data_IF_388140733445
#
_entry.id   IF_388140733445
#
_cell.length_a   1.000
_cell.length_b   1.000
_cell.length_c   1.000
_cell.angle_alpha   90.00
_cell.angle_beta   90.00
_cell.angle_gamma   90.00
#
_symmetry.space_group_name_H-M   'P 1'
#
loop_
_entity.id
_entity.type
_entity.pdbx_description
1 polymer ?
#
# COMPACT_ATOMS: atom_id res chain seq x y z
N UNK A 1 30.69 62.34 -40.14
CA UNK A 1 29.33 61.41 -39.91
C UNK A 1 29.67 59.76 -39.73
N UNK A 2 30.17 59.83 -38.91
CA UNK A 2 30.27 58.18 -38.21
C UNK A 2 29.23 58.04 -37.29
N UNK A 3 28.21 56.62 -38.06
CA UNK A 3 27.26 56.19 -37.07
C UNK A 3 27.29 55.07 -35.53
N UNK A 4 26.76 55.58 -34.73
CA UNK A 4 27.01 54.59 -33.35
C UNK A 4 26.57 53.53 -33.40
N UNK A 5 27.36 52.30 -33.09
CA UNK A 5 27.29 51.12 -32.94
C UNK A 5 26.53 51.24 -31.58
N UNK A 6 24.96 50.90 -31.31
CA UNK A 6 24.46 50.08 -30.23
C UNK A 6 24.74 48.83 -29.83
N UNK A 7 25.10 49.05 -28.51
CA UNK A 7 25.74 47.76 -27.69
C UNK A 7 24.51 46.96 -27.99
N UNK A 8 24.39 45.60 -28.09
CA UNK A 8 23.73 44.76 -27.90
C UNK A 8 23.91 44.21 -26.26
N UNK A 9 22.68 44.63 -25.71
CA UNK A 9 23.28 43.90 -24.19
C UNK A 9 23.25 42.22 -24.14
N UNK A 10 23.78 41.44 -24.14
CA UNK A 10 23.15 39.61 -24.08
C UNK A 10 22.97 39.21 -22.81
N UNK A 11 21.72 39.54 -22.77
CA UNK A 11 20.95 39.00 -21.58
C UNK A 11 20.94 37.50 -20.98
N UNK A 12 22.28 36.70 -21.07
CA UNK A 12 21.83 35.98 -20.72
C UNK A 12 21.55 35.47 -19.05
N UNK A 13 20.53 34.43 -19.59
CA UNK A 13 19.33 34.23 -18.51
C UNK A 13 20.22 32.60 -18.06
N UNK A 14 21.16 32.88 -17.06
CA UNK A 14 21.76 31.71 -16.64
C UNK A 14 20.18 30.23 -16.33
N UNK A 15 20.49 29.42 -16.11
CA UNK A 15 19.65 28.56 -15.73
C UNK A 15 19.24 28.61 -14.51
N UNK A 16 17.92 29.15 -14.69
CA UNK A 16 17.28 29.12 -13.25
C UNK A 16 17.13 27.60 -12.68
N UNK A 17 17.66 27.93 -11.06
CA UNK A 17 17.61 27.06 -10.70
C UNK A 17 16.47 26.49 -10.14
N UNK A 18 16.16 24.79 -10.83
CA UNK A 18 14.98 24.08 -10.59
C UNK A 18 14.50 24.20 -9.26
N UNK A 19 13.29 24.78 -8.59
CA UNK A 19 12.79 25.04 -7.58
C UNK A 19 12.44 23.35 -7.19
N UNK A 20 13.71 22.84 -6.25
CA UNK A 20 13.61 21.57 -5.30
C UNK A 20 11.78 21.44 -5.01
N UNK A 21 11.33 20.19 -5.14
CA UNK A 21 10.12 19.98 -4.23
C UNK A 21 10.04 19.31 -2.71
N UNK A 22 9.80 20.44 -1.78
CA UNK A 22 9.83 19.67 -0.38
C UNK A 22 8.42 18.60 -0.01
N UNK A 23 8.98 18.06 0.77
CA UNK A 23 8.08 16.83 1.08
C UNK A 23 7.74 17.10 2.92
N UNK A 24 6.72 17.01 2.99
CA UNK A 24 6.37 16.97 4.71
C UNK A 24 5.20 16.02 5.13
N UNK A 25 5.83 14.90 6.25
CA UNK A 25 4.97 13.98 6.80
C UNK A 25 3.74 14.65 7.62
N UNK A 26 2.98 14.51 7.35
CA UNK A 26 1.65 14.96 8.46
C UNK A 26 1.31 13.71 9.57
N UNK A 27 2.13 13.75 10.07
CA UNK A 27 2.04 12.33 11.66
C UNK A 27 2.66 11.78 11.81
N UNK A 28 3.35 11.17 13.53
CA UNK A 28 4.57 10.67 13.60
C UNK A 28 4.20 9.30 13.83
N UNK A 29 2.95 8.41 14.09
CA UNK A 29 2.57 6.77 14.26
C UNK A 29 3.79 5.97 13.93
N UNK A 30 3.47 5.00 13.70
CA UNK A 30 4.40 3.81 13.39
C UNK A 30 3.91 3.96 11.76
N UNK A 31 3.06 4.28 10.79
CA UNK A 31 3.02 4.04 9.18
C UNK A 31 4.00 5.46 9.30
N UNK A 32 3.49 6.81 10.30
CA UNK A 32 4.09 7.89 10.02
C UNK A 32 5.54 8.09 9.82
N UNK A 33 6.13 7.48 10.49
CA UNK A 33 7.45 7.12 10.54
C UNK A 33 7.88 6.07 9.57
N UNK A 34 7.03 5.29 9.11
CA UNK A 34 8.05 4.72 8.07
C UNK A 34 7.84 5.25 6.41
N UNK A 35 6.65 5.87 6.42
CA UNK A 35 6.77 6.92 5.53
C UNK A 35 7.83 8.20 5.45
N UNK A 36 8.07 8.43 6.74
CA UNK A 36 9.04 9.24 6.68
C UNK A 36 10.78 8.63 6.30
N UNK A 37 10.77 7.59 6.85
CA UNK A 37 11.88 6.90 6.47
C UNK A 37 12.16 6.65 5.06
N UNK A 38 10.82 5.92 4.43
CA UNK A 38 10.95 5.64 2.84
C UNK A 38 10.94 6.93 2.00
N UNK A 39 10.31 8.32 2.15
CA UNK A 39 10.73 9.37 1.40
C UNK A 39 12.00 10.19 1.84
N UNK A 40 12.69 9.73 2.71
CA UNK A 40 13.64 10.47 2.96
C UNK A 40 15.02 10.04 2.68
N UNK A 41 14.76 8.29 2.35
CA UNK A 41 15.55 7.58 1.71
C UNK A 41 15.57 7.79 0.19
N UNK A 42 14.12 8.13 -0.47
CA UNK A 42 14.43 8.54 -2.02
C UNK A 42 14.70 9.83 -2.14
N UNK A 43 14.54 10.92 -1.31
CA UNK A 43 15.01 12.12 -1.62
C UNK A 43 16.24 12.48 -1.70
N UNK A 44 17.23 11.65 -0.86
CA UNK A 44 18.50 11.83 -1.31
C UNK A 44 18.79 11.24 -2.75
N UNK A 45 18.22 10.50 -3.22
CA UNK A 45 18.39 9.80 -4.83
C UNK A 45 18.18 10.52 -5.72
N UNK A 46 16.91 11.73 -5.46
CA UNK A 46 15.71 12.66 -6.69
C UNK A 46 16.79 13.69 -6.16
N UNK A 47 17.25 14.32 -7.58
CA UNK A 47 17.63 16.06 -7.81
C UNK A 47 16.55 16.68 -7.55
N UNK A 48 15.62 16.45 -8.04
CA UNK A 48 14.17 17.29 -7.92
C UNK A 48 13.42 17.13 -6.68
N UNK A 49 14.13 17.06 -5.68
CA UNK A 49 13.89 16.90 -4.68
C UNK A 49 14.45 17.63 -3.33
N UNK A 50 13.51 18.20 -1.92
CA UNK A 50 14.78 18.42 -0.82
C UNK A 50 15.00 17.21 -0.53
N UNK A 51 16.61 17.47 0.36
CA UNK A 51 17.17 16.18 1.08
C UNK A 51 16.44 16.03 2.32
N UNK A 52 15.97 17.06 3.12
CA UNK A 52 15.24 17.13 4.33
C UNK A 52 13.69 16.13 4.00
N UNK A 53 13.33 15.56 4.69
CA UNK A 53 11.85 15.91 4.68
C UNK A 53 11.11 16.15 6.43
N UNK A 54 10.92 16.80 6.48
CA UNK A 54 9.90 17.11 7.47
C UNK A 54 8.68 16.28 7.91
N UNK A 55 8.83 16.29 9.40
CA UNK A 55 7.28 15.64 9.59
C UNK A 55 6.66 16.15 11.31
N UNK A 56 5.55 16.16 10.81
CA UNK A 56 5.19 16.49 12.08
C UNK A 56 4.71 15.37 12.80
N UNK A 57 5.16 15.78 14.50
CA UNK A 57 5.32 14.92 15.86
C UNK A 57 3.88 15.48 16.45
N UNK A 58 3.07 14.72 16.77
CA UNK A 58 2.47 15.33 18.12
C UNK A 58 3.31 15.04 19.54
N UNK A 59 3.37 16.57 19.72
CA UNK A 59 4.15 16.74 20.99
C UNK A 59 4.19 15.71 22.24
N UNK A 60 4.78 14.81 22.86
CA UNK A 60 4.46 14.18 23.85
C UNK A 60 5.88 14.00 24.81
N UNK A 61 5.77 13.37 26.25
CA UNK A 61 6.63 13.73 26.79
C UNK A 61 7.02 11.84 27.40
N UNK A 62 8.42 11.34 26.87
CA UNK A 62 8.35 10.02 26.99
C UNK A 62 8.31 10.07 28.81
N UNK A 63 8.75 8.37 29.11
CA UNK A 63 8.83 8.26 30.27
C UNK A 63 10.05 8.60 31.07
N UNK A 64 11.09 9.30 30.13
CA UNK A 64 12.60 9.35 30.40
C UNK A 64 12.58 11.22 31.27
N UNK A 65 11.32 11.93 30.42
CA UNK A 65 11.02 13.33 31.12
C UNK A 65 11.59 13.73 29.56
N UNK A 66 12.03 13.16 28.21
CA UNK A 66 12.21 14.25 27.42
C UNK A 66 11.29 13.82 26.16
N UNK A 67 11.17 15.19 25.61
CA UNK A 67 9.85 15.11 25.07
C UNK A 67 10.45 14.22 23.73
N UNK A 68 9.86 13.77 22.73
CA UNK A 68 9.00 12.71 21.64
C UNK A 68 10.39 13.70 20.64
N UNK A 69 10.11 14.75 20.25
CA UNK A 69 10.62 15.26 19.12
C UNK A 69 12.22 15.56 19.40
N UNK A 70 12.35 16.02 20.67
CA UNK A 70 13.98 16.20 20.92
C UNK A 70 14.80 14.32 21.10
N UNK A 71 14.05 13.18 21.35
CA UNK A 71 13.96 11.98 21.08
C UNK A 71 14.50 11.93 19.68
N UNK A 72 13.70 11.90 18.63
CA UNK A 72 13.46 11.70 17.11
C UNK A 72 14.76 12.28 16.69
N UNK A 73 14.68 13.82 16.59
CA UNK A 73 15.95 14.61 16.85
C UNK A 73 17.30 13.88 16.58
N UNK A 74 17.87 13.80 17.76
CA UNK A 74 18.85 13.58 18.18
C UNK A 74 19.41 12.07 18.39
N UNK A 75 18.28 11.21 17.97
CA UNK A 75 18.79 9.85 17.44
C UNK A 75 18.59 9.23 16.65
N UNK A 76 17.73 9.75 15.51
CA UNK A 76 17.19 9.54 14.38
C UNK A 76 16.25 8.30 14.15
N UNK A 77 15.51 8.22 15.38
CA UNK A 77 14.61 7.08 15.74
C UNK A 77 13.62 7.87 16.70
N UNK A 78 11.95 7.05 16.00
CA UNK A 78 11.08 7.05 16.84
C UNK A 78 10.73 6.24 17.85
N UNK A 79 11.43 6.46 19.14
CA UNK A 79 11.77 5.51 19.85
C UNK A 79 10.57 5.04 20.03
N UNK A 80 9.27 5.50 20.37
CA UNK A 80 8.03 5.20 21.23
C UNK A 80 6.99 4.44 19.39
N UNK A 81 7.02 4.75 18.39
CA UNK A 81 6.30 4.15 17.81
C UNK A 81 6.74 3.20 16.48
N UNK A 82 8.55 3.16 16.61
CA UNK A 82 9.20 2.41 15.60
C UNK A 82 10.78 2.32 16.23
N UNK A 83 10.30 1.52 17.40
CA UNK A 83 11.83 1.68 17.98
C UNK A 83 12.58 0.59 17.16
N UNK A 84 13.55 0.79 17.23
CA UNK A 84 15.14 -0.09 16.59
C UNK A 84 15.02 0.21 15.01
N UNK A 85 14.34 1.33 14.46
CA UNK A 85 14.42 1.64 13.00
C UNK A 85 14.98 2.65 12.69
N UNK A 86 15.84 3.30 12.24
CA UNK A 86 16.90 4.83 12.34
C UNK A 86 15.81 5.01 10.70
N UNK A 87 14.99 6.70 11.04
CA UNK A 87 14.46 7.07 10.03
C UNK A 87 15.34 7.79 9.35
N UNK A 88 16.36 8.15 8.89
CA UNK A 88 17.25 8.89 8.39
C UNK A 88 18.14 10.26 8.61
N UNK A 89 19.13 10.68 8.88
CA UNK A 89 19.63 12.29 9.38
C UNK A 89 18.90 13.22 8.47
N UNK A 90 18.39 12.55 7.54
CA UNK A 90 17.45 14.18 6.88
C UNK A 90 15.78 13.81 7.26
N UNK A 91 15.74 13.39 7.92
CA UNK A 91 13.99 13.31 8.91
C UNK A 91 14.09 14.52 10.19
N UNK A 92 13.49 15.19 9.67
CA UNK A 92 13.44 16.68 10.86
C UNK A 92 11.73 16.32 11.75
N UNK A 93 11.93 16.03 12.52
CA UNK A 93 10.74 16.48 13.67
C UNK A 93 10.46 17.52 14.16
N UNK A 94 8.99 17.87 13.72
CA UNK A 94 8.63 19.20 14.15
C UNK A 94 7.01 19.09 14.95
N UNK A 95 7.01 19.95 16.16
CA UNK A 95 6.03 19.81 17.15
C UNK A 95 5.21 20.95 16.63
N UNK A 96 5.73 21.45 15.98
CA UNK A 96 4.51 22.60 15.24
C UNK A 96 4.48 22.35 13.89
N UNK A 97 2.68 22.41 13.78
CA UNK A 97 2.25 21.60 12.65
C UNK A 97 1.92 22.79 11.55
N UNK A 98 2.33 24.39 11.81
CA UNK A 98 2.31 25.05 10.99
C UNK A 98 3.95 25.01 10.01
N UNK A 99 4.73 25.39 11.31
CA UNK A 99 5.83 25.28 10.73
C UNK A 99 6.42 24.19 9.72
N UNK A 100 6.15 22.84 10.61
CA UNK A 100 6.33 21.61 9.68
C UNK A 100 5.81 21.73 7.92
N UNK A 101 4.63 22.15 7.90
CA UNK A 101 4.08 22.33 6.61
C UNK A 101 4.45 23.52 5.58
N UNK A 102 5.15 24.59 6.59
CA UNK A 102 6.06 25.63 5.89
C UNK A 102 6.60 25.41 4.59
N UNK A 103 6.18 26.38 3.64
CA UNK A 103 7.28 26.00 2.45
C UNK A 103 6.73 24.48 1.50
N UNK A 104 6.23 23.45 2.02
CA UNK A 104 6.33 22.11 1.95
C UNK A 104 5.31 22.47 -0.13
N UNK A 105 5.75 21.63 -1.10
CA UNK A 105 5.21 21.24 -2.20
C UNK A 105 3.93 20.16 -2.41
N UNK A 106 4.97 19.01 -1.35
CA UNK A 106 3.67 17.82 -1.06
C UNK A 106 3.42 17.61 0.41
N UNK A 107 2.28 17.61 0.71
CA UNK A 107 1.71 16.39 2.61
C UNK A 107 1.52 15.19 2.08
N UNK A 108 1.68 14.68 2.93
CA UNK A 108 1.63 13.23 3.42
C UNK A 108 0.65 13.02 4.39
N UNK A 109 -0.71 12.86 4.43
CA UNK A 109 -1.70 12.65 5.93
C UNK A 109 -1.29 11.23 6.08
N UNK A 110 -1.03 11.00 7.38
CA UNK A 110 -1.13 9.65 8.03
C UNK A 110 -1.61 10.09 9.63
N UNK A 111 -2.48 10.54 10.09
CA UNK A 111 -3.10 10.49 11.45
C UNK A 111 -4.44 9.77 10.84
N UNK A 112 -4.50 9.37 12.49
CA UNK A 112 -6.33 8.64 12.28
C UNK A 112 -6.80 9.89 11.80
N UNK A 113 -8.21 9.17 11.25
CA UNK A 113 -8.75 9.73 10.74
C UNK A 113 -9.62 11.31 11.39
N UNK A 114 -10.10 10.82 12.60
CA UNK A 114 -10.98 11.33 13.62
C UNK A 114 -10.48 12.61 14.34
N UNK A 115 -9.27 13.17 13.82
CA UNK A 115 -7.99 14.07 14.09
C UNK A 115 -8.01 15.23 12.58
N UNK A 116 -8.50 14.51 11.49
CA UNK A 116 -8.35 15.03 10.29
C UNK A 116 -9.11 16.70 10.07
N UNK A 117 -10.23 16.49 10.36
CA UNK A 117 -10.70 17.94 10.36
C UNK A 117 -10.58 18.85 11.11
N UNK A 118 -9.74 18.15 12.56
CA UNK A 118 -9.28 19.82 13.49
C UNK A 118 -7.66 20.39 12.68
N UNK A 119 -6.73 19.07 12.63
CA UNK A 119 -5.80 19.05 11.63
C UNK A 119 -5.85 20.19 9.77
N UNK A 120 -6.91 19.83 9.02
CA UNK A 120 -7.28 20.47 7.90
C UNK A 120 -7.45 22.04 8.62
N UNK A 121 -8.67 22.39 9.28
CA UNK A 121 -8.82 23.87 9.89
C UNK A 121 -7.48 24.53 10.52
N UNK A 122 -6.72 24.08 11.15
CA UNK A 122 -5.28 24.24 11.20
C UNK A 122 -4.40 24.90 10.11
N UNK A 123 -4.69 23.96 8.85
CA UNK A 123 -4.37 24.29 7.82
C UNK A 123 -4.46 25.18 6.63
N UNK A 124 -6.03 25.60 6.89
CA UNK A 124 -6.49 26.62 5.78
C UNK A 124 -5.60 28.10 5.54
N UNK A 125 -5.06 28.15 4.58
CA UNK A 125 -4.35 29.40 4.73
C UNK A 125 -2.76 29.15 4.83
N UNK A 126 -2.54 28.10 5.19
CA UNK A 126 -1.01 27.75 5.83
C UNK A 126 -0.08 27.12 4.84
N UNK A 127 -0.81 26.66 3.92
CA UNK A 127 -0.63 25.96 3.20
C UNK A 127 -0.56 26.50 1.67
N UNK A 128 0.46 26.32 0.52
CA UNK A 128 0.34 26.59 -1.01
C UNK A 128 -0.79 26.43 -1.35
N UNK A 129 -1.14 27.15 -2.67
CA UNK A 129 -2.60 26.79 -3.40
C UNK A 129 -1.83 25.81 -4.18
N UNK A 130 -0.68 25.44 -4.78
CA UNK A 130 -0.50 24.38 -5.36
C UNK A 130 0.25 23.21 -4.89
N UNK A 131 0.19 22.97 -3.84
CA UNK A 131 0.64 21.97 -2.51
C UNK A 131 -0.07 21.12 -3.50
N UNK A 132 0.67 19.80 -3.47
CA UNK A 132 -0.17 18.13 -3.12
C UNK A 132 -0.08 17.52 -2.57
N UNK A 133 -1.20 17.00 -2.00
CA UNK A 133 -1.53 16.24 -1.14
C UNK A 133 -1.39 13.97 -1.21
N UNK A 134 -1.11 13.92 -0.69
CA UNK A 134 -1.62 12.29 -0.36
C UNK A 134 -1.81 11.56 0.98
N UNK A 135 -3.22 10.98 1.23
CA UNK A 135 -3.65 10.23 2.30
C UNK A 135 -3.36 8.99 2.35
N UNK A 136 -2.62 8.47 3.46
CA UNK A 136 -2.51 7.10 3.61
C UNK A 136 -3.41 6.67 4.91
N UNK A 137 -4.30 7.55 5.11
CA UNK A 137 -5.40 6.96 6.35
C UNK A 137 -6.14 5.64 5.45
N UNK A 138 -6.59 5.16 5.88
CA UNK A 138 -7.64 3.96 4.88
C UNK A 138 -8.63 4.16 6.35
N UNK A 139 -9.54 4.63 6.79
CA UNK A 139 -10.55 4.88 7.22
C UNK A 139 -11.62 5.78 6.41
N UNK A 140 -13.31 5.80 6.68
CA UNK A 140 -13.83 6.61 6.25
C UNK A 140 -14.48 7.46 7.18
N UNK A 141 -14.98 8.24 7.13
CA UNK A 141 -16.34 9.30 7.68
C UNK A 141 -17.67 9.06 7.57
N UNK A 142 -18.26 8.47 8.61
CA UNK A 142 -19.58 8.01 8.13
C UNK A 142 -20.09 9.48 8.92
N UNK A 143 -21.01 10.24 8.12
CA UNK A 143 -21.65 11.58 7.86
C UNK A 143 -23.12 11.32 7.95
N UNK A 144 -23.75 12.31 8.52
CA UNK A 144 -25.35 12.08 8.27
C UNK A 144 -25.91 12.15 6.62
N UNK A 145 -25.01 13.19 5.72
CA UNK A 145 -25.07 13.30 4.55
C UNK A 145 -24.56 11.94 4.00
N UNK A 146 -24.29 10.97 4.00
CA UNK A 146 -23.48 10.03 3.81
C UNK A 146 -22.23 9.51 4.26
N UNK A 147 -21.08 8.74 3.59
CA UNK A 147 -19.75 8.55 3.71
C UNK A 147 -19.16 9.38 3.02
N UNK A 148 -17.83 9.69 3.89
CA UNK A 148 -16.79 11.40 3.93
C UNK A 148 -15.91 10.53 3.09
N UNK A 149 -15.22 10.64 2.63
CA UNK A 149 -13.90 10.33 1.82
C UNK A 149 -12.32 11.63 2.59
N UNK A 150 -11.62 10.23 3.58
CA UNK A 150 -11.00 11.20 3.75
C UNK A 150 -10.06 12.20 2.85
N UNK A 151 -9.49 11.47 1.73
CA UNK A 151 -9.53 12.41 0.25
C UNK A 151 -10.05 13.25 -0.16
N UNK A 152 -11.26 13.20 -0.01
CA UNK A 152 -11.93 14.15 -0.23
C UNK A 152 -12.56 15.20 1.11
N UNK A 153 -12.50 14.96 2.25
CA UNK A 153 -12.31 16.28 3.08
C UNK A 153 -11.06 16.80 2.85
N UNK A 154 -10.06 16.61 2.83
CA UNK A 154 -8.89 17.27 2.83
C UNK A 154 -8.78 17.78 1.69
N UNK A 155 -9.04 17.66 0.47
CA UNK A 155 -9.24 18.74 -1.04
C UNK A 155 -10.26 19.85 -0.72
N UNK A 156 -11.61 19.26 -0.25
CA UNK A 156 -12.34 20.61 0.01
C UNK A 156 -12.27 21.38 1.59
N UNK A 157 -11.70 20.51 2.00
CA UNK A 157 -11.17 22.42 3.06
C UNK A 157 -9.76 23.07 3.23
N UNK A 158 -8.88 22.29 2.58
CA UNK A 158 -7.72 22.79 2.30
C UNK A 158 -7.74 23.44 0.63
N UNK A 159 -8.85 22.85 0.03
CA UNK A 159 -8.61 23.53 -1.56
C UNK A 159 -7.74 23.07 -2.59
N UNK A 160 -7.13 21.71 -2.10
CA UNK A 160 -5.97 20.71 -2.94
C UNK A 160 -6.11 19.73 -3.41
N UNK A 161 -5.66 19.46 -4.67
CA UNK A 161 -5.76 17.66 -5.11
C UNK A 161 -5.28 16.68 -3.80
N UNK A 162 -5.73 15.80 -3.29
CA UNK A 162 -5.52 14.82 -2.58
C UNK A 162 -5.67 13.42 -3.45
N UNK A 163 -4.44 12.48 -3.43
CA UNK A 163 -4.00 11.50 -4.01
C UNK A 163 -4.45 10.48 -2.61
N UNK A 164 -4.30 8.88 -2.74
CA UNK A 164 -4.38 8.20 -1.64
C UNK A 164 -3.43 6.90 -2.32
N UNK A 165 -3.10 6.36 -0.93
CA UNK A 165 -2.56 5.25 -1.27
C UNK A 165 -3.05 4.21 0.10
N UNK A 166 -3.04 2.96 -0.54
CA UNK A 166 -3.43 1.57 0.67
C UNK A 166 -1.94 0.99 0.45
N UNK A 167 -1.32 0.41 1.65
CA UNK A 167 0.06 -0.45 1.16
C UNK A 167 0.03 -1.42 1.98
N UNK A 168 0.39 -2.55 1.57
CA UNK A 168 0.67 -3.89 1.94
C UNK A 168 2.32 -3.61 2.52
N UNK A 169 2.79 -4.47 3.30
CA UNK A 169 4.11 -5.12 3.10
C UNK A 169 5.61 -4.74 2.52
N UNK A 170 4.87 -4.91 1.34
CA UNK A 170 6.11 -5.18 -0.22
C UNK A 170 4.84 -4.36 -0.88
N UNK A 171 4.24 -3.87 -0.72
CA UNK A 171 3.30 -3.18 -2.51
C UNK A 171 2.44 -2.37 -1.97
N UNK A 172 2.42 -1.36 -2.48
CA UNK A 172 0.96 0.13 -2.65
C UNK A 172 0.18 0.10 -3.54
N UNK A 173 -0.66 0.76 -3.41
CA UNK A 173 -1.45 1.39 -4.77
C UNK A 173 -1.80 3.01 -4.25
N UNK A 174 -1.24 3.54 -5.05
CA UNK A 174 -1.62 4.98 -5.23
C UNK A 174 -2.73 5.07 -6.56
N UNK A 175 -4.13 5.95 -5.41
CA UNK A 175 -4.67 6.44 -6.35
C UNK A 175 -5.20 8.19 -6.85
N UNK A 176 -5.10 8.18 -7.99
CA UNK A 176 -5.22 9.70 -8.48
C UNK A 176 -6.40 10.12 -9.73
N UNK A 177 -6.58 11.00 -9.42
CA UNK A 177 -7.57 11.96 -10.17
C UNK A 177 -7.60 11.80 -11.52
N UNK A 178 -6.56 12.61 -12.18
CA UNK A 178 -6.73 13.27 -13.19
C UNK A 178 -5.06 13.60 -13.74
N UNK A 179 -3.99 14.11 -12.44
CA UNK A 179 -2.65 14.28 -12.65
C UNK A 179 -1.81 13.16 -12.28
N UNK A 180 -1.55 12.20 -13.87
CA UNK A 180 -0.36 11.00 -13.44
C UNK A 180 0.69 11.52 -13.42
N UNK A 181 1.48 12.43 -13.52
CA UNK A 181 2.54 13.26 -13.08
C UNK A 181 2.74 13.31 -12.13
N UNK A 182 1.86 14.02 -10.89
CA UNK A 182 1.73 13.56 -9.69
C UNK A 182 1.66 12.42 -9.04
N UNK A 183 0.80 11.55 -9.81
CA UNK A 183 0.99 10.06 -9.02
C UNK A 183 2.33 9.35 -9.19
N UNK A 184 3.22 9.55 -10.50
CA UNK A 184 4.58 9.58 -10.83
C UNK A 184 5.31 10.11 -9.45
N UNK A 185 5.32 10.86 -9.25
CA UNK A 185 5.96 11.79 -8.01
C UNK A 185 5.79 10.92 -6.79
N UNK A 186 4.77 10.79 -6.20
CA UNK A 186 4.28 9.78 -5.31
C UNK A 186 4.99 8.44 -5.02
N UNK A 187 4.68 8.21 -6.53
CA UNK A 187 5.53 6.48 -6.66
C UNK A 187 6.98 6.74 -6.63
N UNK A 188 7.86 7.70 -6.77
CA UNK A 188 9.33 7.62 -7.15
C UNK A 188 9.56 7.92 -5.06
N UNK A 189 8.90 8.34 -4.64
CA UNK A 189 8.90 9.03 -3.40
C UNK A 189 8.78 7.89 -2.42
N UNK A 190 8.02 6.26 -2.21
CA UNK A 190 7.82 5.12 -1.62
C UNK A 190 8.11 4.20 -2.22
N UNK A 191 8.74 4.16 -3.69
CA UNK A 191 9.06 2.62 -4.32
C UNK A 191 10.44 2.80 -3.85
N UNK A 192 10.80 1.59 -3.40
CA UNK A 192 11.80 0.74 -2.87
C UNK A 192 12.07 -0.85 -3.93
N UNK A 193 12.87 -1.23 -4.04
CA UNK A 193 13.43 -2.64 -4.15
C UNK A 193 12.61 -3.51 -3.47
N UNK A 194 11.90 -3.18 -2.55
CA UNK A 194 11.33 -4.26 -1.56
C UNK A 194 9.85 -3.33 -1.17
N UNK A 195 9.66 -2.74 -1.75
CA UNK A 195 7.98 -1.70 -1.21
C UNK A 195 7.40 -1.07 -2.54
N UNK A 196 6.78 -2.26 -3.87
CA UNK A 196 6.40 -1.94 -5.03
C UNK A 196 5.28 -0.82 -5.01
N UNK A 197 5.07 0.44 -5.46
CA UNK A 197 4.07 1.19 -5.83
C UNK A 197 3.56 1.13 -7.34
N UNK A 198 2.33 1.25 -7.17
CA UNK A 198 1.50 0.76 -8.64
C UNK A 198 0.38 2.05 -8.99
N UNK A 199 0.77 3.26 -9.46
CA UNK A 199 -0.67 4.32 -9.65
C UNK A 199 -1.65 3.79 -10.85
N UNK A 200 -2.76 4.05 -9.59
CA UNK A 200 -4.25 3.81 -10.84
C UNK A 200 -4.99 5.03 -10.88
N UNK A 201 -5.65 5.53 -11.78
CA UNK A 201 -6.30 6.47 -11.82
C UNK A 201 -7.98 6.06 -11.30
N UNK A 202 -7.76 6.17 -10.02
CA UNK A 202 -9.26 5.52 -9.24
C UNK A 202 -9.15 5.78 -7.73
N UNK A 203 -9.29 6.97 -7.25
CA UNK A 203 -9.56 7.65 -5.96
C UNK A 203 -10.07 6.74 -4.90
N UNK A 204 -11.69 7.03 -5.27
CA UNK A 204 -12.22 6.35 -4.71
C UNK A 204 -12.26 5.05 -4.23
N UNK A 205 -12.13 3.69 -5.68
CA UNK A 205 -11.61 2.27 -5.51
C UNK A 205 -10.71 2.19 -4.63
N UNK A 206 -9.74 2.72 -4.88
CA UNK A 206 -8.41 2.80 -3.43
C UNK A 206 -9.14 2.86 -2.42
N UNK A 207 -10.09 4.10 -1.79
CA UNK A 207 -9.94 4.44 -0.40
C UNK A 207 -11.08 3.28 0.18
N UNK A 208 -12.02 2.82 -0.87
CA UNK A 208 -13.04 1.63 -0.77
C UNK A 208 -13.08 1.07 -0.11
N UNK A 209 -11.56 -0.17 -1.09
CA UNK A 209 -11.16 -0.98 -0.94
C UNK A 209 -10.24 -0.88 0.84
N UNK A 210 -9.61 -0.08 1.19
CA UNK A 210 -9.08 -0.03 2.44
C UNK A 210 -10.09 -0.40 3.81
N UNK A 211 -11.35 0.77 3.57
CA UNK A 211 -12.29 0.62 4.33
C UNK A 211 -13.35 -0.98 4.07
N UNK A 212 -13.61 -1.21 3.38
CA UNK A 212 -14.99 -2.35 3.14
C UNK A 212 -14.50 -3.89 3.24
N UNK A 213 -13.05 -4.45 3.27
CA UNK A 213 -11.94 -5.21 3.47
C UNK A 213 -12.61 -5.63 5.02
N UNK A 214 -13.08 -4.49 5.63
CA UNK A 214 -12.47 -4.99 7.59
C UNK A 214 -13.99 -5.59 7.69
N UNK A 215 -15.58 -5.33 6.68
CA UNK A 215 -16.29 -5.81 7.00
C UNK A 215 -16.36 -7.66 6.72
N UNK A 216 -15.01 -7.84 5.51
CA UNK A 216 -15.46 -9.23 4.96
C UNK A 216 -14.52 -10.02 5.72
N UNK A 217 -13.44 -9.06 6.69
CA UNK A 217 -12.82 -9.57 7.43
C UNK A 217 -13.28 -9.90 8.65
N UNK A 218 -14.13 -9.49 9.47
CA UNK A 218 -15.06 -9.77 10.43
C UNK A 218 -16.03 -11.23 10.06
N UNK A 219 -16.49 -11.23 8.95
CA UNK A 219 -16.92 -12.02 8.17
C UNK A 219 -16.41 -13.36 8.05
N UNK A 220 -14.73 -13.10 7.67
CA UNK A 220 -13.40 -14.21 7.97
C UNK A 220 -13.12 -14.82 9.13
N UNK A 221 -13.51 -14.07 10.13
CA UNK A 221 -13.38 -14.27 11.73
C UNK A 221 -14.11 -15.28 12.32
N UNK A 222 -15.45 -14.88 11.81
CA UNK A 222 -16.74 -16.44 12.24
C UNK A 222 -16.44 -17.27 11.50
N UNK A 223 -15.79 -17.08 10.52
CA UNK A 223 -16.11 -18.67 9.82
C UNK A 223 -15.02 -19.73 10.62
N UNK A 224 -13.86 -18.46 10.97
CA UNK A 224 -13.11 -19.51 11.68
C UNK A 224 -13.14 -19.40 12.86
N UNK A 225 -13.98 -18.66 14.00
CA UNK A 225 -14.36 -18.97 15.25
C UNK A 225 -15.74 -20.34 15.24
N UNK A 226 -16.36 -20.32 14.36
CA UNK A 226 -17.01 -21.31 13.73
C UNK A 226 -16.43 -22.63 13.72
N UNK A 227 -15.18 -22.84 13.33
CA UNK A 227 -14.13 -23.73 12.58
C UNK A 227 -14.89 -24.55 11.16
N UNK A 228 -15.66 -23.46 10.48
CA UNK A 228 -15.88 -23.71 9.28
C UNK A 228 -15.28 -24.44 7.85
N UNK A 229 -14.06 -23.85 8.36
CA UNK A 229 -13.00 -24.73 7.70
C UNK A 229 -12.28 -24.18 5.80
N UNK A 230 -11.37 -24.28 5.49
CA UNK A 230 -10.70 -22.96 4.67
C UNK A 230 -11.85 -22.62 3.43
N UNK A 231 -12.95 -23.98 2.84
CA UNK A 231 -13.03 -23.65 1.65
C UNK A 231 -14.14 -22.61 1.75
N UNK A 232 -15.10 -22.48 2.76
CA UNK A 232 -16.12 -21.56 3.59
C UNK A 232 -15.30 -20.33 3.53
N UNK A 233 -14.25 -20.12 4.38
CA UNK A 233 -13.73 -19.09 4.25
C UNK A 233 -13.47 -18.17 2.90
N UNK A 234 -12.52 -19.07 2.04
CA UNK A 234 -12.50 -18.93 0.10
C UNK A 234 -13.79 -18.04 -0.26
N UNK A 235 -14.65 -19.23 0.16
CA UNK A 235 -15.67 -18.53 -0.52
C UNK A 235 -16.67 -17.21 0.26
N UNK A 236 -16.35 -17.03 1.58
CA UNK A 236 -16.84 -15.59 1.98
C UNK A 236 -16.05 -14.52 1.60
N UNK A 237 -14.61 -14.54 1.33
CA UNK A 237 -13.99 -13.44 0.69
C UNK A 237 -13.98 -13.41 -0.89
N UNK A 238 -14.43 -14.17 -1.37
CA UNK A 238 -15.00 -14.23 -2.67
C UNK A 238 -16.39 -13.06 -2.93
N UNK A 239 -17.00 -14.08 -2.02
CA UNK A 239 -18.65 -13.08 -2.11
C UNK A 239 -17.99 -11.68 -1.68
N UNK A 240 -17.55 -11.55 -0.63
CA UNK A 240 -16.96 -10.03 0.07
C UNK A 240 -16.21 -9.03 -1.36
N UNK A 241 -15.75 -9.64 -1.86
CA UNK A 241 -14.59 -8.62 -2.87
C UNK A 241 -15.82 -8.14 -3.95
N UNK A 242 -16.69 -9.25 -4.24
CA UNK A 242 -17.99 -8.90 -5.17
C UNK A 242 -18.75 -7.69 -4.96
N UNK A 243 -19.07 -7.98 -3.26
CA UNK A 243 -19.97 -6.50 -2.47
C UNK A 243 -19.05 -5.80 -2.17
N UNK A 244 -18.24 -5.42 -1.65
CA UNK A 244 -16.93 -4.39 -2.20
C UNK A 244 -16.92 -3.88 -3.40
N UNK A 245 -16.87 -4.50 -4.48
CA UNK A 245 -17.12 -4.19 -5.95
C UNK A 245 -18.44 -3.03 -6.52
N UNK A 246 -19.59 -4.47 -6.18
CA UNK A 246 -20.98 -3.66 -6.18
C UNK A 246 -20.69 -2.71 -5.56
N UNK A 247 -20.91 -2.48 -4.28
CA UNK A 247 -20.91 -0.91 -3.62
C UNK A 247 -20.26 -0.08 -3.93
N UNK A 248 -18.94 -0.02 -4.08
CA UNK A 248 -18.04 0.86 -5.09
C UNK A 248 -18.77 1.76 -5.98
N UNK A 249 -19.11 0.93 -6.56
CA UNK A 249 -20.12 1.22 -7.99
C UNK A 249 -21.10 1.58 -8.14
N UNK A 250 -21.87 1.44 -6.99
CA UNK A 250 -23.02 2.10 -6.31
C UNK A 250 -22.92 3.30 -5.80
N UNK A 251 -21.76 3.72 -5.20
CA UNK A 251 -21.60 4.79 -4.57
C UNK A 251 -20.82 5.64 -5.30
N UNK A 252 -20.06 5.54 -6.37
CA UNK A 252 -19.25 6.53 -6.84
C UNK A 252 -19.07 5.91 -8.82
N UNK A 253 -19.95 6.02 -9.67
CA UNK A 253 -19.67 5.31 -11.32
C UNK A 253 -18.53 5.80 -12.05
N UNK A 254 -17.64 6.31 -11.09
CA UNK A 254 -15.83 6.15 -11.74
C UNK A 254 -14.72 5.05 -11.57
N UNK A 255 -15.62 4.40 -9.91
CA UNK A 255 -14.83 3.27 -9.60
C UNK A 255 -14.60 2.36 -10.85
N UNK A 256 -13.43 1.81 -10.78
CA UNK A 256 -13.37 0.77 -11.61
C UNK A 256 -12.98 -0.76 -11.39
N UNK A 257 -13.29 -1.75 -11.95
CA UNK A 257 -13.16 -3.14 -11.61
C UNK A 257 -11.92 -3.23 -11.51
N UNK A 258 -10.48 -2.92 -12.36
CA UNK A 258 -9.57 -2.99 -12.17
C UNK A 258 -8.57 -3.21 -10.86
N UNK A 259 -9.46 -1.79 -10.24
CA UNK A 259 -9.02 -1.92 -8.87
C UNK A 259 -8.90 -2.60 -7.83
N UNK A 260 -9.96 -3.39 -7.80
CA UNK A 260 -10.44 -4.99 -6.91
C UNK A 260 -9.56 -5.88 -7.55
N UNK A 261 -8.27 -6.10 -8.22
CA UNK A 261 -7.15 -6.83 -8.36
C UNK A 261 -6.11 -6.39 -8.01
N UNK A 262 -5.81 -5.35 -7.49
CA UNK A 262 -4.48 -4.27 -7.21
C UNK A 262 -4.35 -4.55 -5.76
N UNK A 263 -3.38 -4.08 -4.89
CA UNK A 263 -2.82 -4.55 -3.76
C UNK A 263 -3.63 -3.78 -2.73
N UNK A 264 -4.45 -2.91 -2.87
CA UNK A 264 -5.47 -2.34 -2.14
C UNK A 264 -6.88 -2.86 -2.30
N UNK A 265 -7.16 -3.89 -3.30
CA UNK A 265 -7.43 -4.76 -3.37
C UNK A 265 -7.84 -5.97 -3.10
N UNK A 266 -7.38 -6.78 -3.73
CA UNK A 266 -7.68 -8.55 -3.52
C UNK A 266 -6.33 -8.79 -2.55
N UNK A 267 -4.94 -8.28 -2.60
CA UNK A 267 -4.31 -8.73 -1.24
C UNK A 267 -4.64 -7.92 -0.14
N UNK A 268 -4.89 -7.27 0.00
CA UNK A 268 -5.35 -6.60 1.26
C UNK A 268 -5.89 -6.97 1.88
N UNK A 269 -7.37 -7.17 1.09
CA UNK A 269 -8.99 -7.87 1.55
C UNK A 269 -8.01 -9.69 2.08
N UNK A 270 -7.32 -10.05 1.49
CA UNK A 270 -7.02 -11.56 2.13
C UNK A 270 -5.86 -11.12 3.25
N UNK A 271 -4.80 -10.28 3.53
CA UNK A 271 -4.18 -9.99 4.28
C UNK A 271 -4.71 -10.01 5.55
N UNK A 272 -6.27 -8.81 5.26
CA UNK A 272 -7.15 -8.78 6.52
C UNK A 272 -7.34 -10.02 7.04
N UNK A 273 -8.23 -10.43 6.22
CA UNK A 273 -9.16 -11.91 6.04
C UNK A 273 -7.99 -13.44 7.07
N UNK A 274 -6.69 -13.27 6.69
CA UNK A 274 -5.64 -14.21 7.26
C UNK A 274 -5.04 -13.50 8.82
N UNK A 275 -4.85 -12.39 9.11
CA UNK A 275 -3.92 -12.16 9.91
C UNK A 275 -4.60 -10.43 10.87
N UNK A 276 -5.47 -10.11 9.72
CA UNK A 276 -6.14 -8.64 10.92
C UNK A 276 -6.48 -8.59 11.94
N UNK A 277 -6.76 -7.51 12.37
CA UNK A 277 -7.25 -7.45 13.96
C UNK A 277 -8.71 -7.66 14.06
N UNK A 278 -9.45 -6.63 13.12
CA UNK A 278 -10.97 -7.58 13.19
C UNK A 278 -11.37 -8.99 12.86
N UNK A 279 -10.38 -9.81 11.68
CA UNK A 279 -10.64 -11.10 11.80
C UNK A 279 -10.50 -11.67 13.23
N UNK A 280 -9.21 -11.51 13.68
CA UNK A 280 -8.94 -11.84 14.89
C UNK A 280 -10.20 -11.69 16.23
N UNK A 281 -10.31 -10.69 16.44
CA UNK A 281 -11.80 -10.13 17.25
C UNK A 281 -13.19 -10.68 16.96
N UNK A 282 -13.16 -10.95 15.45
CA UNK A 282 -14.41 -11.99 15.44
C UNK A 282 -14.51 -13.00 15.74
N UNK A 283 -13.15 -13.74 15.22
CA UNK A 283 -12.88 -15.14 15.89
C UNK A 283 -13.14 -15.66 17.27
N UNK A 284 -12.72 -14.65 17.79
CA UNK A 284 -12.29 -14.69 19.54
C UNK A 284 -14.04 -14.83 19.89
N UNK A 285 -14.81 -13.46 18.97
CA UNK A 285 -16.51 -13.33 19.63
C UNK A 285 -17.37 -14.81 19.27
N UNK A 286 -16.93 -15.47 17.46
CA UNK A 286 -17.55 -16.69 17.21
C UNK A 286 -17.49 -17.67 18.56
N UNK A 287 -15.97 -17.68 18.58
CA UNK A 287 -15.63 -18.90 19.70
C UNK A 287 -16.54 -18.89 20.80
N UNK A 288 -16.59 -17.51 21.54
CA UNK A 288 -17.06 -17.30 22.95
C UNK A 288 -18.82 -17.46 23.03
N UNK A 289 -19.40 -17.53 21.81
CA UNK A 289 -20.54 -18.00 21.61
C UNK A 289 -21.41 -16.48 21.93
N UNK A 290 -21.02 -15.48 21.23
CA UNK A 290 -21.26 -14.01 21.39
C UNK A 290 -21.42 -13.45 22.98
N UNK A 291 -20.47 -13.93 24.20
CA UNK A 291 -20.64 -13.50 24.97
C UNK A 291 -19.36 -12.57 25.62
N UNK A 292 -18.56 -12.12 24.61
CA UNK A 292 -17.86 -11.20 25.24
C UNK A 292 -17.42 -10.10 23.92
N UNK A 293 -17.81 -8.38 24.56
CA UNK A 293 -18.00 -7.62 23.33
C UNK A 293 -16.60 -7.53 22.50
N UNK A 294 -16.75 -7.26 20.99
CA UNK A 294 -15.70 -6.61 20.64
C UNK A 294 -14.40 -5.96 21.11
N UNK A 295 -14.84 -4.87 21.80
CA UNK A 295 -13.71 -3.98 22.69
C UNK A 295 -13.06 -4.61 23.54
N UNK A 296 -13.58 -5.18 24.29
CA UNK A 296 -12.82 -6.55 25.49
C UNK A 296 -11.75 -7.32 24.51
N UNK A 297 -12.39 -7.98 23.26
CA UNK A 297 -11.57 -8.75 22.21
C UNK A 297 -10.20 -7.61 21.67
N UNK A 298 -10.78 -6.91 21.16
CA UNK A 298 -9.64 -5.93 20.33
C UNK A 298 -8.54 -5.78 21.33
N UNK A 299 -8.85 -5.11 22.26
CA UNK A 299 -7.74 -4.88 23.90
C UNK A 299 -6.46 -6.08 23.92
N UNK A 300 -7.13 -7.01 23.65
CA UNK A 300 -5.92 -8.48 23.52
C UNK A 300 -5.17 -8.64 22.54
N UNK A 301 -5.22 -8.42 21.78
CA UNK A 301 -4.84 -8.95 20.04
C UNK A 301 -4.03 -7.81 19.19
N UNK A 302 -2.77 -7.90 19.25
CA UNK A 302 -1.99 -7.20 18.62
C UNK A 302 -0.77 -8.12 18.08
N UNK A 303 -0.57 -8.57 17.02
CA UNK A 303 0.48 -9.41 15.70
C UNK A 303 -0.10 -9.65 14.52
N UNK A 304 0.78 -9.56 13.17
CA UNK A 304 0.72 -9.86 12.37
C UNK A 304 1.71 -10.64 11.29
N UNK A 305 0.51 -10.97 10.01
CA UNK A 305 1.63 -12.07 8.91
C UNK A 305 0.91 -10.74 7.32
N UNK A 306 1.78 -10.71 6.54
CA UNK A 306 1.32 -9.46 5.52
C UNK A 306 1.95 -10.20 4.11
N UNK A 307 3.02 -10.32 3.86
CA UNK A 307 3.82 -10.89 2.83
C UNK A 307 2.75 -11.97 2.14
N UNK A 308 2.31 -12.97 2.59
CA UNK A 308 1.96 -13.90 1.88
C UNK A 308 0.25 -13.49 0.65
N UNK A 309 -0.47 -12.46 1.39
CA UNK A 309 -1.12 -12.09 0.15
C UNK A 309 -0.65 -11.09 -0.74
N UNK A 310 0.75 -10.44 -0.63
CA UNK A 310 1.14 -10.20 -1.94
C UNK A 310 1.47 -10.87 -3.03
N UNK A 311 2.25 -11.68 -2.27
CA UNK A 311 2.43 -13.27 -3.46
C UNK A 311 1.20 -13.40 -3.66
N UNK A 312 0.09 -14.34 -3.14
CA UNK A 312 -0.94 -14.26 -3.65
C UNK A 312 -1.60 -13.37 -4.52
N UNK A 313 -1.93 -12.27 -4.58
CA UNK A 313 -1.63 -11.07 -5.50
C UNK A 313 -1.14 -10.75 -7.00
N UNK A 314 -0.13 -11.45 -6.62
CA UNK A 314 0.72 -11.25 -8.03
C UNK A 314 0.75 -12.62 -8.99
N UNK A 315 0.61 -13.64 -8.36
CA UNK A 315 -0.01 -15.38 -8.97
C UNK A 315 -1.12 -14.72 -9.48
N UNK A 316 -2.51 -14.18 -9.09
CA UNK A 316 -3.45 -14.53 -9.28
C UNK A 316 -3.51 -13.58 -11.13
N UNK A 317 -2.57 -12.32 -10.75
CA UNK A 317 -2.24 -11.39 -11.87
C UNK A 317 -1.70 -12.48 -13.11
N UNK A 318 -0.57 -12.78 -12.31
CA UNK A 318 0.08 -13.45 -13.79
C UNK A 318 -1.07 -14.83 -14.25
N UNK A 319 -1.76 -15.88 -13.64
CA UNK A 319 -2.67 -16.14 -13.89
C UNK A 319 -4.14 -15.79 -14.85
N UNK A 320 -4.35 -14.13 -14.78
CA UNK A 320 -4.78 -13.99 -15.81
C UNK A 320 -4.27 -13.38 -16.92
N UNK A 321 -3.38 -13.39 -16.81
CA UNK A 321 -2.50 -12.63 -17.90
C UNK A 321 -1.88 -13.78 -18.86
N UNK A 322 -1.18 -14.82 -18.51
CA UNK A 322 -1.17 -15.98 -18.91
C UNK A 322 -2.69 -16.80 -19.59
N UNK A 323 -3.61 -16.93 -18.97
CA UNK A 323 -4.67 -17.19 -19.56
C UNK A 323 -5.10 -16.58 -20.36
N UNK A 324 -5.57 -15.16 -20.72
CA UNK A 324 -5.72 -14.48 -21.65
C UNK A 324 -4.56 -14.29 -23.08
N UNK A 325 -3.39 -15.01 -22.64
CA UNK A 325 -2.45 -14.64 -23.81
C UNK A 325 -2.34 -16.37 -24.61
N UNK A 326 -2.86 -17.53 -23.75
CA UNK A 326 -2.90 -18.39 -24.50
C UNK A 326 -4.74 -18.35 -25.16
N UNK A 327 -5.35 -18.00 -24.26
CA UNK A 327 -6.86 -18.02 -25.40
C UNK A 327 -7.33 -16.74 -24.45
N UNK A 328 -7.48 -15.67 -26.35
CA UNK A 328 -8.10 -14.21 -25.65
C UNK A 328 -9.95 -14.55 -25.51
N UNK A 329 -10.47 -15.38 -25.71
CA UNK A 329 -11.96 -15.70 -25.04
C UNK A 329 -12.12 -15.90 -23.52
N UNK A 330 -11.02 -15.73 -22.78
CA UNK A 330 -10.88 -15.61 -21.01
C UNK A 330 -11.27 -14.48 -20.73
N UNK A 331 -12.84 -14.22 -20.09
CA UNK A 331 -13.38 -13.01 -19.41
C UNK A 331 -12.60 -12.82 -18.03
N UNK A 332 -12.15 -11.58 -17.68
CA UNK A 332 -11.80 -10.79 -16.80
C UNK A 332 -12.54 -11.90 -15.26
N UNK A 333 -13.76 -12.03 -15.75
CA UNK A 333 -14.78 -11.86 -14.47
C UNK A 333 -14.75 -13.45 -14.02
N UNK A 334 -14.63 -14.46 -14.96
CA UNK A 334 -13.97 -15.72 -14.58
C UNK A 334 -12.96 -16.21 -13.27
N UNK A 335 -11.74 -14.94 -13.38
CA UNK A 335 -10.85 -14.60 -12.09
C UNK A 335 -11.68 -14.33 -10.72
N UNK A 336 -13.02 -14.06 -10.97
CA UNK A 336 -13.76 -13.25 -9.39
C UNK A 336 -14.47 -14.97 -8.90
N UNK A 337 -14.56 -15.74 -10.16
CA UNK A 337 -15.38 -17.09 -9.57
C UNK A 337 -14.87 -17.98 -8.51
N UNK A 338 -15.55 -18.88 -8.69
CA UNK A 338 -14.73 -19.44 -7.52
C UNK A 338 -13.50 -20.65 -7.96
N UNK A 339 -13.45 -20.60 -9.38
CA UNK A 339 -12.40 -21.26 -10.24
C UNK A 339 -11.30 -20.29 -9.76
N UNK A 340 -11.33 -19.03 -9.95
CA UNK A 340 -10.61 -17.96 -9.88
C UNK A 340 -10.03 -17.62 -8.35
N UNK A 341 -10.56 -16.52 -7.79
CA UNK A 341 -9.88 -16.23 -6.69
C UNK A 341 -10.31 -17.08 -5.04
N UNK A 342 -10.84 -17.73 -5.37
CA UNK A 342 -11.76 -18.73 -4.07
C UNK A 342 -10.66 -19.87 -4.15
N UNK A 343 -10.39 -20.41 -5.17
CA UNK A 343 -9.63 -21.86 -5.56
C UNK A 343 -8.06 -21.29 -5.18
N UNK A 344 -7.63 -20.24 -5.41
CA UNK A 344 -6.33 -19.92 -5.31
C UNK A 344 -6.30 -19.56 -3.94
N UNK A 345 -6.76 -18.84 -3.05
CA UNK A 345 -6.72 -19.23 -2.03
C UNK A 345 -6.84 -19.73 -0.76
N UNK A 346 -7.65 -21.00 -1.53
CA UNK A 346 -7.57 -22.29 -0.82
C UNK A 346 -6.78 -23.38 -0.92
N UNK A 347 -6.42 -23.61 -2.12
CA UNK A 347 -4.79 -23.64 -2.04
C UNK A 347 -3.95 -23.33 -1.06
N UNK A 348 -3.40 -22.05 -1.55
CA UNK A 348 -2.61 -21.13 -0.72
C UNK A 348 -2.75 -21.34 0.38
N UNK A 349 -3.91 -21.53 1.13
CA UNK A 349 -4.22 -21.67 2.64
C UNK A 349 -4.21 -23.41 3.02
N UNK A 350 -4.18 -24.28 2.26
CA UNK A 350 -4.28 -25.53 2.88
C UNK A 350 -3.61 -26.72 2.14
N UNK A 351 -3.58 -26.28 0.63
CA UNK A 351 -3.62 -26.81 -0.62
C UNK A 351 -2.12 -28.13 -0.08
N UNK A 352 -2.02 -28.90 -0.98
CA UNK A 352 -1.11 -29.74 -1.44
C UNK A 352 0.46 -29.86 -1.60
N UNK A 353 0.47 -28.45 -2.61
CA UNK A 353 1.47 -28.13 -3.21
C UNK A 353 2.31 -26.78 -1.98
N UNK A 354 1.13 -26.06 -1.50
CA UNK A 354 1.73 -25.21 -0.05
C UNK A 354 2.47 -26.39 0.97
N UNK A 355 2.20 -26.93 1.36
CA UNK A 355 2.82 -28.02 2.30
C UNK A 355 3.90 -28.64 1.99
N UNK A 356 4.16 -29.00 0.38
CA UNK A 356 5.18 -29.56 0.01
C UNK A 356 5.88 -28.36 0.02
N UNK A 357 5.65 -26.90 -0.38
CA UNK A 357 6.78 -25.64 -0.18
C UNK A 357 6.71 -25.25 1.08
N UNK A 358 6.26 -25.20 2.10
CA UNK A 358 6.99 -25.09 3.66
C UNK A 358 7.76 -25.72 3.54
N UNK A 359 7.91 -26.87 3.38
CA UNK A 359 8.75 -28.21 3.79
C UNK A 359 9.91 -28.48 2.98
N UNK A 360 9.98 -27.90 1.83
CA UNK A 360 10.68 -27.76 1.07
C UNK A 360 12.04 -26.34 1.80
N UNK A 361 11.41 -25.53 1.82
CA UNK A 361 11.46 -24.01 2.23
C UNK A 361 12.44 -24.24 4.10
N UNK A 362 11.56 -24.76 4.43
CA UNK A 362 12.47 -25.45 5.80
C UNK A 362 13.60 -26.60 5.77
N UNK A 363 13.78 -27.00 4.38
CA UNK A 363 14.86 -28.43 4.79
C UNK A 363 16.12 -27.34 3.65
N UNK A 364 15.84 -26.01 3.63
CA UNK A 364 16.59 -25.54 2.68
C UNK A 364 17.10 -25.79 1.30
N UNK A 365 15.57 -26.25 0.55
CA UNK A 365 15.82 -26.31 -0.53
C UNK A 365 16.26 -28.07 -1.65
N UNK A 366 16.00 -28.92 0.01
CA UNK A 366 16.49 -30.19 -0.32
C UNK A 366 15.65 -30.85 -0.69
N UNK A 367 13.49 -30.80 -1.08
CA UNK A 367 13.17 -31.57 -1.80
C UNK A 367 12.38 -31.10 -3.40
N UNK A 368 11.99 -32.60 -3.74
CA UNK A 368 11.85 -32.22 -5.36
C UNK A 368 10.05 -32.59 -5.43
N UNK A 369 9.66 -31.79 -5.96
CA UNK A 369 8.17 -32.46 -6.58
C UNK A 369 7.48 -31.12 -6.86
N UNK A 370 7.29 -30.50 -8.04
CA UNK A 370 6.33 -29.55 -8.16
C UNK A 370 6.34 -29.37 -10.12
N UNK A 371 5.31 -30.08 -10.76
CA UNK A 371 5.61 -30.97 -11.48
C UNK A 371 4.70 -29.34 -12.69
N UNK A 372 3.62 -28.85 -12.05
CA UNK A 372 2.81 -27.70 -12.64
C UNK A 372 3.88 -26.31 -12.86
N UNK A 373 4.87 -26.36 -12.13
CA UNK A 373 5.68 -25.16 -12.48
C UNK A 373 6.92 -25.59 -13.46
N UNK A 374 7.05 -26.59 -13.42
CA UNK A 374 8.26 -26.97 -14.80
C UNK A 374 7.13 -26.62 -16.15
N UNK A 375 5.80 -27.76 -16.45
CA UNK A 375 5.45 -27.31 -17.48
C UNK A 375 4.63 -26.03 -17.91
N UNK A 376 4.18 -24.91 -16.73
CA UNK A 376 4.26 -23.72 -17.02
C UNK A 376 5.53 -22.78 -17.38
N UNK A 377 6.66 -23.49 -16.99
CA UNK A 377 7.64 -22.32 -17.47
C UNK A 377 8.24 -23.33 -18.98
N UNK A 378 8.13 -24.72 -19.05
CA UNK A 378 8.58 -24.78 -20.34
C UNK A 378 7.40 -23.57 -21.28
N UNK A 379 6.28 -23.88 -21.00
CA UNK A 379 5.49 -23.16 -22.07
C UNK A 379 5.82 -21.38 -22.16
N UNK A 380 6.11 -20.60 -21.03
CA UNK A 380 6.91 -19.36 -20.91
C UNK A 380 8.18 -19.33 -21.78
N UNK A 381 8.92 -19.86 -21.29
CA UNK A 381 10.14 -20.35 -22.08
C UNK A 381 10.10 -20.50 -23.54
N UNK A 382 9.31 -21.40 -24.31
CA UNK A 382 9.29 -21.96 -25.57
C UNK A 382 8.40 -20.47 -26.58
N UNK A 383 7.53 -19.61 -25.62
CA UNK A 383 7.08 -18.17 -25.87
C UNK A 383 7.73 -17.04 -25.88
N UNK A 384 8.66 -17.19 -25.39
CA UNK A 384 9.12 -16.00 -24.77
C UNK A 384 9.05 -14.99 -23.96
N UNK A 385 7.80 -15.58 -22.68
CA UNK A 385 7.46 -14.76 -22.65
C UNK A 385 7.88 -14.87 -21.13
N UNK A 386 9.04 -15.10 -20.73
CA UNK A 386 9.73 -15.26 -18.96
C UNK A 386 9.57 -13.93 -18.11
N UNK A 387 9.75 -12.61 -19.24
CA UNK A 387 9.63 -11.56 -18.31
C UNK A 387 8.61 -11.35 -18.39
N UNK A 388 7.17 -11.65 -19.29
CA UNK A 388 6.47 -11.23 -18.53
C UNK A 388 5.20 -12.22 -17.34
N UNK A 389 6.31 -13.08 -16.64
CA UNK A 389 5.77 -13.92 -15.60
C UNK A 389 6.80 -14.22 -14.52
N UNK A 390 7.01 -13.31 -14.15
CA UNK A 390 7.94 -12.82 -12.87
C UNK A 390 7.97 -14.12 -12.01
N UNK A 391 6.94 -13.89 -11.30
CA UNK A 391 6.32 -14.80 -10.32
C UNK A 391 6.93 -16.61 -10.68
N UNK A 392 6.09 -16.70 -11.79
CA UNK A 392 6.19 -17.75 -12.23
C UNK A 392 7.38 -18.76 -12.57
N UNK A 393 8.67 -17.99 -13.25
CA UNK A 393 9.60 -18.26 -13.59
C UNK A 393 10.90 -18.51 -11.99
N UNK A 394 10.15 -17.37 -11.06
CA UNK A 394 10.77 -17.77 -10.01
C UNK A 394 10.33 -18.79 -9.27
N UNK A 395 9.56 -19.23 -9.30
CA UNK A 395 8.76 -20.34 -8.06
C UNK A 395 9.58 -21.29 -9.47
N UNK A 396 9.62 -22.07 -10.39
CA UNK A 396 10.19 -22.95 -10.74
C UNK A 396 11.88 -22.83 -10.46
N UNK A 397 12.55 -21.70 -10.80
CA UNK A 397 13.88 -21.54 -10.90
C UNK A 397 14.31 -22.36 -9.09
N UNK A 398 13.26 -21.62 -7.82
CA UNK A 398 13.32 -22.31 -6.82
C UNK A 398 13.15 -23.40 -6.95
N UNK A 399 12.19 -24.32 -7.48
CA UNK A 399 11.68 -26.08 -7.13
C UNK A 399 13.31 -26.09 -7.97
N UNK A 400 13.93 -25.92 -8.91
CA UNK A 400 14.81 -26.50 -9.07
C UNK A 400 16.07 -26.44 -8.91
N UNK A 401 15.89 -25.70 -7.56
CA UNK A 401 17.46 -25.28 -7.01
C UNK A 401 18.31 -23.97 -7.58
N UNK A 402 18.02 -23.52 -8.58
CA UNK A 402 19.06 -22.41 -8.82
C UNK A 402 18.71 -21.44 -8.35
N UNK A 403 17.82 -20.91 -7.58
CA UNK A 403 17.28 -20.15 -7.08
C UNK A 403 17.44 -20.09 -5.60
N UNK A 404 17.65 -19.15 -4.45
CA UNK A 404 17.23 -19.71 -2.50
C UNK A 404 15.38 -19.47 -2.77
N UNK A 405 14.90 -20.06 -1.75
CA UNK A 405 13.56 -19.79 -0.90
C UNK A 405 13.31 -18.17 -0.67
N UNK A 406 14.53 -17.63 -0.48
CA UNK A 406 14.42 -16.32 -0.15
C UNK A 406 14.05 -15.22 -1.16
N UNK A 407 14.18 -15.80 -2.18
CA UNK A 407 14.01 -15.43 -3.80
C UNK A 407 12.98 -14.92 -4.28
N UNK A 408 11.52 -15.61 -3.44
CA UNK A 408 10.10 -15.43 -3.35
C UNK A 408 9.69 -13.71 -3.18
N UNK A 409 10.76 -13.56 -2.23
CA UNK A 409 10.03 -11.67 -1.84
C UNK A 409 10.90 -10.96 -2.96
N UNK A 410 12.24 -11.04 -3.57
CA UNK A 410 13.12 -10.38 -4.39
C UNK A 410 12.49 -10.26 -5.75
N UNK A 411 11.76 -11.16 -6.68
CA UNK A 411 11.36 -11.27 -7.83
C UNK A 411 10.35 -10.12 -7.97
N UNK A 412 10.08 -9.11 -7.10
CA UNK A 412 8.95 -7.56 -7.02
C UNK A 412 10.08 -6.64 -8.18
N UNK A 413 11.67 -7.56 -7.97
CA UNK A 413 12.28 -6.36 -8.76
C UNK A 413 12.45 -6.86 -10.29
N UNK A 414 11.97 -7.67 -10.80
CA UNK A 414 11.44 -7.72 -12.12
C UNK A 414 10.32 -7.45 -12.35
N UNK A 415 9.83 -6.29 -12.56
CA UNK A 415 9.07 -5.86 -13.45
C UNK A 415 8.36 -6.02 -14.60
N UNK A 416 6.89 -7.31 -14.52
CA UNK A 416 6.10 -7.47 -15.56
C UNK A 416 6.19 -6.81 -16.48
N UNK A 417 6.58 -6.64 -17.82
CA UNK A 417 6.33 -6.16 -18.80
C UNK A 417 4.71 -6.38 -19.59
N UNK A 418 3.82 -6.60 -18.69
CA UNK A 418 2.75 -6.64 -18.63
C UNK A 418 1.85 -5.11 -18.89
#
# INVERSE_FOLDING_TARGET
MAPELQQEEDYTTGPEAAHKTRVTVVGSGNWGSVAAKLIASNTLKLSSFHDEVRMWVFEETLPSGEKLTDAINRSNENVKYLPGIKLGKNVVADPDLENAVNGANMLVFVTPHQFMEGICRRLVGKVKADVEAISLIKEMEVKIEGPCMISTLISQQLGINCCIAVEKFSEATVGYRENKEIAQKWVQLFNTSYFMVTPIQDVEGVELCGTLKNVVAIAAGFVDGLEMGNNTKAAIMRIGLKEMQAFSKMLFSSVKDTTFLESCGVADLITTCMGGRNRKVAEAFARSGGKRSFDELEAEMLQGQKLQAAIMRIGLREMKAFSKMLFSSVKDTTFFESCGVADLITTCLGGRNRKVAEAFARSGGKSSGVSTAKEVYEVLSHRGWLDFFPLFATVHEICIGTLPPSAIVEHSERTPKI
#
